data_IF_709796124662
#
_entry.id   IF_709796124662
#
_cell.length_a   1.000
_cell.length_b   1.000
_cell.length_c   1.000
_cell.angle_alpha   90.00
_cell.angle_beta   90.00
_cell.angle_gamma   90.00
#
_symmetry.space_group_name_H-M   'P 1'
#
loop_
_entity.id
_entity.type
_entity.pdbx_description
1 polymer ?
#
# COMPACT_ATOMS: atom_id res chain seq x y z
N UNK A 1 5.13 -8.12 2.40
CA UNK A 1 4.09 -9.01 2.33
C UNK A 1 4.26 -10.60 2.73
N UNK A 2 4.56 -10.85 4.12
CA UNK A 2 4.85 -12.24 4.14
C UNK A 2 3.62 -13.11 4.15
N UNK A 3 2.43 -12.70 4.43
CA UNK A 3 1.05 -13.66 4.01
C UNK A 3 1.22 -14.05 2.80
N UNK A 4 1.82 -13.35 1.50
CA UNK A 4 1.56 -13.87 -0.02
C UNK A 4 3.07 -14.50 -0.48
N UNK A 5 4.08 -14.60 0.54
CA UNK A 5 5.25 -15.69 0.18
C UNK A 5 6.02 -14.46 -0.68
N UNK A 6 5.58 -13.36 -0.25
CA UNK A 6 6.84 -12.20 -1.39
C UNK A 6 7.80 -11.75 -0.69
N UNK A 7 8.24 -11.99 0.48
CA UNK A 7 9.12 -11.07 1.42
C UNK A 7 10.44 -10.76 0.64
N UNK A 8 10.83 -11.48 -0.60
CA UNK A 8 12.17 -11.12 -1.28
C UNK A 8 12.31 -10.43 -3.01
N UNK A 9 10.84 -9.76 -2.74
CA UNK A 9 10.12 -9.73 -4.27
C UNK A 9 11.02 -8.20 -4.22
N UNK A 10 11.52 -7.90 -5.49
CA UNK A 10 11.86 -6.75 -6.20
C UNK A 10 10.88 -6.64 -6.85
N UNK A 11 10.49 -5.14 -7.51
CA UNK A 11 9.21 -4.47 -8.35
C UNK A 11 10.63 -4.09 -9.18
N UNK A 12 9.73 -4.07 -10.64
CA UNK A 12 10.22 -3.41 -11.84
C UNK A 12 9.49 -2.40 -12.49
N UNK A 13 10.20 -1.34 -13.08
CA UNK A 13 9.10 -0.28 -13.39
C UNK A 13 8.64 -0.36 -14.82
N UNK A 14 7.69 0.22 -15.36
CA UNK A 14 7.08 -0.48 -16.92
C UNK A 14 7.25 0.77 -17.55
N UNK A 15 7.06 0.71 -18.78
CA UNK A 15 7.29 1.78 -19.63
C UNK A 15 6.72 2.75 -19.67
N UNK A 16 5.22 2.90 -18.94
CA UNK A 16 4.53 3.63 -18.45
C UNK A 16 5.00 4.78 -16.87
N UNK A 17 6.17 4.48 -16.33
CA UNK A 17 6.92 4.77 -15.45
C UNK A 17 5.96 4.41 -14.29
N UNK A 18 5.21 3.76 -13.92
CA UNK A 18 4.88 2.66 -13.14
C UNK A 18 5.35 1.62 -12.81
N UNK A 19 5.02 1.55 -11.27
CA UNK A 19 6.05 -0.39 -10.59
C UNK A 19 4.47 -1.15 -10.94
N UNK A 20 5.29 -2.10 -11.39
CA UNK A 20 4.71 -3.38 -12.02
C UNK A 20 4.28 -4.65 -10.70
N UNK A 21 3.49 -3.98 -10.49
CA UNK A 21 2.77 -5.12 -8.63
C UNK A 21 3.15 -6.74 -8.60
N UNK A 22 3.69 -7.27 -7.62
CA UNK A 22 3.74 -8.51 -7.56
C UNK A 22 2.47 -9.67 -7.96
N UNK A 23 2.66 -10.66 -8.27
CA UNK A 23 1.45 -11.56 -8.15
C UNK A 23 1.67 -13.14 -7.80
N UNK A 24 0.80 -13.11 -6.71
CA UNK A 24 0.89 -14.58 -5.64
C UNK A 24 -0.52 -14.85 -5.45
N UNK A 25 -0.98 -15.68 -5.45
CA UNK A 25 -2.24 -16.58 -5.71
C UNK A 25 -3.29 -15.90 -6.20
N UNK A 26 -3.31 -15.16 -7.30
CA UNK A 26 -3.92 -14.63 -8.36
C UNK A 26 -4.20 -13.44 -8.00
N UNK A 27 -3.56 -12.97 -6.65
CA UNK A 27 -3.62 -11.16 -6.18
C UNK A 27 -2.51 -10.64 -6.86
N UNK A 28 -2.90 -9.20 -7.20
CA UNK A 28 -2.14 -8.48 -7.22
C UNK A 28 -1.44 -7.82 -6.38
N UNK A 29 -0.28 -7.65 -5.72
CA UNK A 29 0.20 -6.98 -4.56
C UNK A 29 1.34 -5.92 -4.71
N UNK A 30 1.18 -4.84 -3.85
CA UNK A 30 2.22 -4.00 -3.85
C UNK A 30 2.48 -3.40 -1.80
N UNK A 31 3.65 -3.41 -1.52
CA UNK A 31 4.10 -2.76 -0.76
C UNK A 31 5.16 -2.11 -0.33
N UNK A 32 5.69 -0.90 0.33
CA UNK A 32 6.50 -0.32 0.36
C UNK A 32 7.98 -0.96 0.89
N UNK A 33 7.44 -2.73 1.46
CA UNK A 33 8.74 -3.35 1.67
C UNK A 33 9.60 -4.13 0.62
N UNK A 34 8.93 -3.70 -0.42
CA UNK A 34 9.48 -4.21 -1.92
C UNK A 34 10.55 -2.94 -2.35
N UNK A 35 10.36 -1.79 -2.10
CA UNK A 35 11.15 -0.29 -2.72
C UNK A 35 12.14 -0.35 -1.21
N UNK A 36 12.03 -0.30 -0.13
CA UNK A 36 12.92 0.19 0.72
C UNK A 36 13.76 -1.07 1.24
N UNK A 37 13.89 -2.20 1.26
CA UNK A 37 14.13 -3.50 1.37
C UNK A 37 14.04 -3.73 3.25
N UNK A 38 14.43 -5.16 3.38
CA UNK A 38 14.16 -5.66 4.59
C UNK A 38 15.13 -5.31 5.62
N UNK A 39 14.45 -4.55 7.02
CA UNK A 39 15.34 -4.49 8.09
C UNK A 39 16.43 -2.69 8.17
N UNK A 40 15.66 -1.60 7.49
CA UNK A 40 15.97 -0.92 7.77
C UNK A 40 14.90 0.33 8.78
N UNK A 41 15.15 0.31 9.71
CA UNK A 41 14.20 1.03 10.30
C UNK A 41 14.28 2.30 10.14
N UNK A 42 13.31 2.86 9.19
CA UNK A 42 13.14 4.12 8.45
C UNK A 42 12.05 4.79 9.81
N UNK A 43 12.24 5.72 10.18
CA UNK A 43 11.54 6.61 11.09
C UNK A 43 10.27 7.04 9.84
N UNK A 44 9.27 6.40 9.67
CA UNK A 44 8.63 6.87 8.89
C UNK A 44 7.57 8.01 9.53
N UNK A 45 8.18 9.41 9.18
CA UNK A 45 7.52 10.67 9.72
C UNK A 45 5.81 10.55 8.80
N UNK A 46 4.85 11.84 9.36
CA UNK A 46 3.80 11.67 8.69
C UNK A 46 3.58 12.05 6.95
N UNK A 47 4.38 12.98 6.43
CA UNK A 47 4.56 13.27 5.32
C UNK A 47 5.14 12.64 4.34
N UNK A 48 6.22 11.04 4.77
CA UNK A 48 6.60 10.22 4.24
C UNK A 48 5.50 8.97 4.24
N UNK A 49 4.69 8.92 4.85
CA UNK A 49 3.99 7.60 4.93
C UNK A 49 2.90 8.55 3.76
N UNK A 50 2.02 9.58 4.03
CA UNK A 50 1.26 10.04 3.00
C UNK A 50 1.95 10.07 1.46
N UNK A 51 3.39 10.57 1.42
CA UNK A 51 3.58 9.91 -0.07
C UNK A 51 4.01 8.51 -0.35
N UNK A 52 3.80 7.96 0.75
CA UNK A 52 4.14 5.93 0.35
C UNK A 52 2.99 5.79 0.03
N UNK A 53 1.94 6.37 0.82
CA UNK A 53 0.71 5.49 0.15
C UNK A 53 -0.15 6.35 -1.09
N UNK A 54 -0.04 7.86 -1.29
CA UNK A 54 0.03 7.83 -2.59
C UNK A 54 0.89 7.41 -3.62
N UNK A 55 2.32 6.76 -3.77
CA UNK A 55 2.95 6.12 -4.08
C UNK A 55 1.99 4.56 -4.67
N UNK A 56 1.75 4.35 -3.54
CA UNK A 56 1.13 2.77 -4.09
C UNK A 56 0.11 3.11 -4.55
N UNK A 57 -0.84 4.15 -4.32
CA UNK A 57 -2.63 4.43 -4.95
C UNK A 57 -2.20 4.21 -6.57
N UNK A 58 -0.99 5.15 -6.92
CA UNK A 58 -1.03 6.04 -7.81
C UNK A 58 0.04 5.93 -8.90
N UNK A 59 1.32 5.61 -8.18
CA UNK A 59 2.13 4.88 -9.09
C UNK A 59 2.59 3.67 -9.32
N UNK A 60 1.67 2.65 -9.18
CA UNK A 60 1.59 1.21 -9.74
C UNK A 60 0.52 1.01 -10.27
N UNK A 61 0.92 0.24 -11.62
CA UNK A 61 0.20 0.00 -12.56
C UNK A 61 -0.46 -1.53 -12.32
N UNK A 62 -1.82 -1.09 -11.43
CA UNK A 62 -3.14 -2.34 -10.94
C UNK A 62 -3.70 -2.66 -12.15
N UNK A 63 -3.84 -2.41 -13.45
CA UNK A 63 -4.28 -2.93 -14.28
C UNK A 63 -6.01 -2.72 -14.27
N UNK A 64 -6.75 -3.71 -14.48
CA UNK A 64 -8.23 -3.85 -14.54
C UNK A 64 -8.13 -4.49 -13.23
N UNK A 65 -9.07 -4.07 -12.00
CA UNK A 65 -9.41 -4.67 -11.17
C UNK A 65 -10.92 -4.32 -10.23
N UNK A 66 -11.46 -5.34 -10.26
CA UNK A 66 -12.88 -5.35 -9.32
C UNK A 66 -12.69 -4.97 -7.89
N UNK A 67 -11.60 -4.98 -7.30
CA UNK A 67 -11.08 -4.47 -5.83
C UNK A 67 -10.01 -4.11 -5.96
N UNK A 68 -9.53 -2.83 -4.97
CA UNK A 68 -8.23 -3.12 -4.49
C UNK A 68 -8.67 -2.45 -3.30
N UNK A 69 -7.72 -3.53 -2.02
CA UNK A 69 -7.56 -2.92 -0.98
C UNK A 69 -6.46 -2.51 -0.31
N UNK A 70 -6.62 -1.21 0.37
CA UNK A 70 -5.31 -0.42 0.89
C UNK A 70 -5.33 -0.57 2.17
N UNK A 71 -4.19 -1.08 2.69
CA UNK A 71 -4.21 -1.26 3.96
C UNK A 71 -3.33 -0.45 4.64
N UNK A 72 -4.31 0.30 5.47
CA UNK A 72 -3.45 1.60 6.24
C UNK A 72 -3.24 2.44 7.15
N UNK A 73 -2.20 2.68 7.56
CA UNK A 73 -1.41 2.43 9.02
C UNK A 73 -2.60 3.00 10.57
N UNK A 74 -2.59 2.45 11.32
CA UNK A 74 -3.53 2.48 12.39
C UNK A 74 -3.80 4.08 12.99
N UNK A 75 -4.78 4.13 13.39
CA UNK A 75 -5.13 5.62 13.65
C UNK A 75 -6.20 6.24 12.92
N UNK A 76 -6.48 7.62 13.22
CA UNK A 76 -7.18 8.15 12.53
C UNK A 76 -6.75 9.50 11.78
N UNK A 77 -5.35 9.60 11.95
CA UNK A 77 -4.85 10.74 11.73
C UNK A 77 -4.79 11.41 9.85
N UNK A 78 -3.92 12.61 9.71
CA UNK A 78 -4.37 13.01 8.30
C UNK A 78 -3.98 12.42 7.24
N UNK A 79 -3.19 11.49 7.39
CA UNK A 79 -3.03 10.21 6.16
C UNK A 79 -4.19 9.34 5.57
N UNK A 80 -5.33 9.30 6.65
CA UNK A 80 -6.28 8.32 6.20
C UNK A 80 -7.30 9.66 5.93
N UNK A 81 -7.53 10.70 6.35
CA UNK A 81 -7.90 11.84 5.10
C UNK A 81 -7.99 12.11 4.51
N UNK A 82 -6.44 12.32 3.66
CA UNK A 82 -5.59 13.01 2.90
C UNK A 82 -6.18 11.93 1.68
N UNK A 83 -6.06 11.04 2.22
CA UNK A 83 -6.58 9.52 1.10
C UNK A 83 -7.94 9.77 0.62
N UNK A 84 -8.70 9.77 1.24
CA UNK A 84 -10.48 9.86 1.34
C UNK A 84 -10.51 11.03 0.59
N UNK A 85 -9.77 12.54 0.55
CA UNK A 85 -9.80 13.37 -0.60
C UNK A 85 -9.26 12.95 -1.72
N UNK A 86 -8.22 12.27 -2.10
CA UNK A 86 -7.68 11.92 -3.14
C UNK A 86 -8.26 11.12 -4.00
N UNK A 87 -8.71 10.06 -3.55
CA UNK A 87 -9.54 8.70 -3.78
C UNK A 87 -11.19 8.48 -3.67
N UNK A 88 -11.83 8.25 -4.61
CA UNK A 88 -13.26 8.10 -4.23
C UNK A 88 -13.12 6.40 -3.54
N UNK A 89 -13.66 6.53 -2.84
CA UNK A 89 -13.65 5.15 -1.40
C UNK A 89 -15.38 5.03 -1.50
N UNK A 90 -15.21 3.99 -1.92
CA UNK A 90 -16.36 3.15 -2.38
C UNK A 90 -17.00 2.29 -0.68
N UNK A 91 -15.74 2.00 0.37
CA UNK A 91 -15.75 1.50 1.35
C UNK A 91 -15.07 1.53 2.57
N UNK A 92 -15.42 1.50 3.59
CA UNK A 92 -14.05 1.15 4.64
C UNK A 92 -14.57 -0.28 5.75
N UNK A 93 -13.07 -0.77 5.79
CA UNK A 93 -13.59 -1.86 6.91
C UNK A 93 -12.49 -1.71 7.89
N UNK A 94 -13.28 -1.26 9.29
CA UNK A 94 -12.61 -0.99 11.01
C UNK A 94 -12.05 -1.94 11.53
N UNK A 95 -10.66 -2.53 11.67
CA UNK A 95 -10.40 -3.23 12.64
C UNK A 95 -9.99 -2.92 14.06
N UNK A 96 -10.95 -3.39 15.06
CA UNK A 96 -10.35 -3.07 16.48
C UNK A 96 -10.00 -4.17 17.18
N UNK A 97 -9.81 -4.23 18.70
CA UNK A 97 -10.19 -4.84 19.50
C UNK A 97 -10.88 -4.91 20.95
N UNK A 98 -11.71 -5.62 21.49
CA UNK A 98 -12.38 -4.90 22.84
C UNK A 98 -11.51 -4.78 23.36
N UNK A 99 -11.79 -3.88 24.34
CA UNK A 99 -11.16 -3.28 25.58
C UNK A 99 -12.24 -3.60 27.12
N UNK A 100 -10.99 -4.18 28.04
CA UNK A 100 -12.08 -4.77 29.57
C UNK A 100 -12.15 -3.02 30.17
#
# INVERSE_FOLDING_TARGET
PTLLGLADMQCDVGDDNKIIPARAHGVSAMSMGFIIGQGQPLAWRGPMVTKALTQLFQGVNWGELDYLILDMPPGTGDVQLSLAQQARIDGAIMVSHWHD
#
